data_IF_464365656573
#
_entry.id   IF_464365656573
#
_cell.length_a   1.000
_cell.length_b   1.000
_cell.length_c   1.000
_cell.angle_alpha   90.00
_cell.angle_beta   90.00
_cell.angle_gamma   90.00
#
_symmetry.space_group_name_H-M   'P 1'
#
loop_
_entity.id
_entity.type
_entity.pdbx_description
1 polymer ?
#
# COMPACT_ATOMS: atom_id res chain seq x y z
N UNK A 1 -66.34 6.51 -39.22
CA UNK A 1 -65.52 7.55 -38.34
C UNK A 1 -64.30 6.89 -37.13
N UNK A 2 -63.73 6.82 -37.19
CA UNK A 2 -62.76 5.61 -36.45
C UNK A 2 -61.77 6.91 -35.38
N UNK A 3 -61.85 6.48 -34.03
CA UNK A 3 -61.35 7.36 -33.48
C UNK A 3 -60.44 7.17 -33.31
N UNK A 4 -58.86 7.83 -33.29
CA UNK A 4 -57.85 7.72 -32.87
C UNK A 4 -57.40 7.92 -31.36
N UNK A 5 -57.26 6.92 -30.60
CA UNK A 5 -56.50 6.96 -29.35
C UNK A 5 -54.63 6.98 -29.47
N UNK A 6 -54.38 8.04 -29.26
CA UNK A 6 -53.26 8.15 -29.38
C UNK A 6 -52.21 7.89 -27.71
N UNK A 7 -51.35 6.75 -28.53
CA UNK A 7 -50.54 5.95 -27.60
C UNK A 7 -49.17 6.71 -26.77
N UNK A 8 -49.38 7.78 -25.93
CA UNK A 8 -48.52 8.35 -25.23
C UNK A 8 -47.43 7.03 -24.21
N UNK A 9 -46.32 6.79 -24.94
CA UNK A 9 -44.93 6.30 -25.11
C UNK A 9 -44.41 6.81 -23.89
N UNK A 10 -44.56 7.19 -22.73
CA UNK A 10 -43.58 7.38 -21.63
C UNK A 10 -42.39 6.32 -21.58
N UNK A 11 -41.06 7.46 -22.10
CA UNK A 11 -39.50 6.81 -22.15
C UNK A 11 -39.35 7.16 -21.27
N UNK A 12 -39.45 6.20 -20.20
CA UNK A 12 -39.13 6.19 -18.50
C UNK A 12 -37.44 6.23 -18.85
N UNK A 13 -37.16 7.78 -18.53
CA UNK A 13 -35.02 8.59 -18.77
C UNK A 13 -34.97 7.26 -17.82
N UNK A 14 -33.75 6.42 -18.19
CA UNK A 14 -33.25 5.44 -17.15
C UNK A 14 -31.98 6.23 -16.63
N UNK A 15 -31.91 6.46 -15.39
CA UNK A 15 -30.87 7.81 -14.97
C UNK A 15 -29.42 7.19 -15.29
N UNK A 16 -28.72 7.91 -15.19
CA UNK A 16 -27.21 7.14 -15.43
C UNK A 16 -26.86 6.84 -14.25
N UNK A 17 -27.27 7.09 -13.11
CA UNK A 17 -26.76 6.33 -11.93
C UNK A 17 -26.97 4.65 -11.73
N UNK A 18 -28.06 4.24 -12.70
CA UNK A 18 -28.51 3.14 -12.40
C UNK A 18 -27.70 1.99 -13.32
N UNK A 19 -26.62 2.60 -14.24
CA UNK A 19 -25.83 1.90 -15.19
C UNK A 19 -24.40 1.77 -14.45
N UNK A 20 -24.21 1.88 -12.75
CA UNK A 20 -23.42 1.15 -11.82
C UNK A 20 -23.57 -0.61 -11.80
N UNK A 21 -23.94 -1.30 -13.10
CA UNK A 21 -23.94 -2.67 -13.13
C UNK A 21 -22.92 -2.99 -12.26
N UNK A 22 -23.97 -3.97 -11.00
CA UNK A 22 -22.87 -5.05 -10.29
C UNK A 22 -21.52 -5.32 -11.26
N UNK A 23 -20.33 -4.32 -10.91
CA UNK A 23 -18.89 -4.96 -11.10
C UNK A 23 -19.13 -5.78 -10.34
N UNK A 24 -18.96 -7.60 -11.00
CA UNK A 24 -18.53 -8.47 -10.44
C UNK A 24 -17.21 -8.55 -9.60
N UNK A 25 -16.98 -7.60 -8.16
CA UNK A 25 -15.53 -7.56 -7.81
C UNK A 25 -15.23 -9.32 -6.73
N UNK A 26 -14.34 -9.77 -7.12
CA UNK A 26 -13.75 -10.93 -7.02
C UNK A 26 -13.33 -10.73 -5.52
N UNK A 27 -13.03 -9.40 -4.44
CA UNK A 27 -13.23 -9.70 -3.24
C UNK A 27 -14.32 -8.83 -2.74
N UNK A 28 -15.24 -8.96 -3.45
CA UNK A 28 -16.87 -8.74 -2.72
C UNK A 28 -16.67 -7.37 -2.27
N UNK A 29 -16.36 -6.30 -3.21
CA UNK A 29 -16.07 -4.65 -3.37
C UNK A 29 -14.69 -4.75 -4.27
N UNK A 30 -14.47 -3.40 -4.08
CA UNK A 30 -13.14 -2.28 -4.80
C UNK A 30 -12.00 -2.55 -4.13
N UNK A 31 -10.81 -3.40 -5.00
CA UNK A 31 -9.40 -2.84 -3.87
C UNK A 31 -8.30 -1.70 -4.47
N UNK A 32 -8.02 -0.85 -3.53
CA UNK A 32 -7.16 -0.49 -3.80
C UNK A 32 -5.97 -0.82 -3.44
N UNK A 33 -4.60 -1.01 -3.80
CA UNK A 33 -3.62 -1.52 -3.92
C UNK A 33 -2.37 -0.26 -3.31
N UNK A 34 -2.01 -0.41 -2.40
CA UNK A 34 -1.24 1.64 -2.34
C UNK A 34 0.37 1.13 -2.19
N UNK A 35 0.77 -0.03 -2.61
CA UNK A 35 1.99 -0.73 -3.16
C UNK A 35 2.66 -1.54 -4.31
N UNK A 36 2.07 -1.33 -5.37
CA UNK A 36 2.78 -1.39 -6.87
C UNK A 36 3.42 -0.54 -7.32
N UNK A 37 5.23 -1.13 -7.43
CA UNK A 37 5.71 -0.60 -8.35
C UNK A 37 5.90 -0.63 -9.00
N UNK A 38 5.94 0.66 -10.39
CA UNK A 38 6.35 0.80 -11.53
C UNK A 38 7.10 0.00 -12.35
N UNK A 39 5.98 -1.14 -13.53
CA UNK A 39 6.82 -1.88 -14.07
C UNK A 39 8.14 -1.71 -14.95
N UNK A 40 9.05 -2.30 -15.05
CA UNK A 40 10.37 -1.98 -15.89
C UNK A 40 9.46 -1.82 -17.79
N UNK A 41 8.52 -2.47 -18.07
CA UNK A 41 8.23 -2.30 -19.40
C UNK A 41 7.40 -0.57 -19.42
N UNK A 42 7.75 -0.30 -20.38
CA UNK A 42 7.25 1.21 -20.53
C UNK A 42 5.89 1.13 -20.80
N UNK A 43 5.07 0.21 -21.18
CA UNK A 43 3.99 0.49 -22.20
C UNK A 43 2.83 0.42 -20.79
N UNK A 44 2.92 -0.10 -19.41
CA UNK A 44 2.26 -0.18 -18.70
C UNK A 44 1.33 -1.13 -18.56
N UNK A 45 1.43 -2.09 -19.66
CA UNK A 45 0.31 -3.35 -19.71
C UNK A 45 0.58 -4.16 -18.88
N UNK A 46 2.09 -4.32 -18.13
CA UNK A 46 2.00 -5.42 -16.82
C UNK A 46 1.46 -4.83 -15.55
N UNK A 47 1.35 -3.53 -15.36
CA UNK A 47 0.63 -3.03 -14.45
C UNK A 47 -0.70 -3.23 -13.89
N UNK A 48 -1.25 -2.62 -16.01
CA UNK A 48 -2.40 -3.11 -15.72
C UNK A 48 -3.10 -4.54 -15.88
N UNK A 49 -2.25 -5.34 -16.43
CA UNK A 49 -2.65 -6.65 -16.30
C UNK A 49 -2.78 -7.42 -14.70
N UNK A 50 -1.74 -7.02 -14.05
CA UNK A 50 -1.67 -7.70 -12.88
C UNK A 50 -2.44 -6.81 -12.39
N UNK A 51 -2.88 -5.67 -11.60
CA UNK A 51 -4.46 -5.53 -11.30
C UNK A 51 -5.64 -6.17 -11.64
N UNK A 52 -5.44 -6.23 -12.58
CA UNK A 52 -7.00 -7.12 -13.60
C UNK A 52 -6.97 -8.53 -12.90
N UNK A 53 -5.72 -9.17 -13.60
CA UNK A 53 -5.26 -10.97 -12.42
C UNK A 53 -5.36 -11.03 -11.06
N UNK A 54 -5.04 -9.66 -10.55
CA UNK A 54 -5.23 -9.87 -8.76
C UNK A 54 -6.66 -9.94 -8.41
N UNK A 55 -7.20 -8.89 -9.22
CA UNK A 55 -8.64 -8.64 -8.75
C UNK A 55 -9.14 -7.28 -8.05
N UNK A 56 -7.55 -6.28 -8.21
CA UNK A 56 -7.03 -5.18 -8.15
C UNK A 56 -7.96 -4.31 -8.91
N UNK A 57 -9.07 -3.28 -8.43
CA UNK A 57 -9.50 -1.99 -8.83
C UNK A 57 -8.72 -0.85 -9.43
N UNK A 58 -7.69 -0.33 -8.33
CA UNK A 58 -6.92 0.86 -8.32
C UNK A 58 -5.92 0.44 -7.27
N UNK A 59 -4.35 0.81 -7.91
CA UNK A 59 -3.41 0.77 -7.60
C UNK A 59 -2.71 2.43 -7.51
N UNK A 60 -2.17 2.20 -6.42
CA UNK A 60 -0.73 3.48 -6.20
C UNK A 60 0.65 2.96 -6.88
N UNK A 61 1.14 3.66 -7.92
CA UNK A 61 2.00 3.34 -8.00
C UNK A 61 3.50 4.05 -7.43
N UNK A 62 4.04 3.32 -7.56
CA UNK A 62 5.08 3.60 -6.58
C UNK A 62 6.40 4.34 -7.84
N UNK A 63 6.98 5.12 -7.66
CA UNK A 63 7.83 5.97 -8.93
C UNK A 63 8.68 6.31 -8.35
N UNK A 64 10.08 6.54 -8.69
CA UNK A 64 11.22 7.37 -8.86
C UNK A 64 11.17 8.42 -9.80
N UNK A 65 11.76 9.60 -9.21
CA UNK A 65 11.51 10.68 -9.71
C UNK A 65 11.62 11.03 -11.29
N UNK A 66 13.24 10.16 -11.66
CA UNK A 66 13.29 9.93 -13.17
C UNK A 66 12.25 9.57 -13.95
N UNK A 67 11.34 8.81 -13.37
CA UNK A 67 10.40 8.05 -13.93
C UNK A 67 8.67 8.86 -14.22
N UNK A 68 8.37 9.69 -13.40
CA UNK A 68 7.49 10.51 -12.73
C UNK A 68 6.35 10.47 -14.63
N UNK A 69 6.52 11.08 -15.10
CA UNK A 69 6.13 10.92 -16.92
C UNK A 69 5.55 9.83 -17.12
N UNK A 70 6.52 8.75 -16.81
CA UNK A 70 5.69 7.39 -17.19
C UNK A 70 4.75 7.18 -16.45
N UNK A 71 4.50 7.46 -15.08
CA UNK A 71 3.32 7.02 -14.28
C UNK A 71 2.09 7.87 -14.62
N UNK A 72 2.66 9.82 -14.95
CA UNK A 72 1.71 10.33 -15.27
C UNK A 72 0.72 9.79 -16.20
N UNK A 73 1.66 9.37 -17.47
CA UNK A 73 1.00 9.10 -18.75
C UNK A 73 0.58 7.90 -18.79
N UNK A 74 0.53 6.89 -17.33
CA UNK A 74 0.02 5.84 -17.33
C UNK A 74 -1.54 5.76 -16.26
N UNK A 75 -1.38 7.19 -15.38
CA UNK A 75 -2.81 7.28 -14.79
C UNK A 75 -3.57 7.93 -16.03
N UNK A 76 -2.95 8.92 -17.16
CA UNK A 76 -3.62 9.62 -18.11
C UNK A 76 -4.54 8.31 -18.94
N UNK A 77 -3.80 7.64 -19.52
CA UNK A 77 -3.70 6.57 -20.36
C UNK A 77 -5.33 5.47 -19.62
N UNK A 78 -5.18 5.28 -18.53
CA UNK A 78 -6.35 4.79 -17.65
C UNK A 78 -6.97 5.03 -16.70
N UNK A 79 -7.69 5.50 -17.20
CA UNK A 79 -8.72 6.65 -16.00
C UNK A 79 -9.39 5.91 -14.99
N UNK A 80 -8.64 5.92 -13.55
CA UNK A 80 -9.42 5.98 -12.20
C UNK A 80 -8.85 3.84 -12.16
N UNK A 81 -7.71 3.88 -12.91
CA UNK A 81 -7.61 2.37 -12.84
C UNK A 81 -5.63 2.82 -11.81
N UNK A 82 -5.17 3.99 -11.39
CA UNK A 82 -4.00 4.25 -10.79
C UNK A 82 -4.27 5.82 -10.21
N UNK A 83 -3.51 5.26 -9.50
CA UNK A 83 -3.16 7.39 -8.69
C UNK A 83 -1.18 6.14 -8.80
N UNK A 84 -0.17 7.48 -8.22
CA UNK A 84 0.70 7.32 -7.86
C UNK A 84 1.64 8.08 -6.84
N UNK A 85 2.77 7.49 -6.18
CA UNK A 85 3.68 7.97 -4.98
C UNK A 85 5.06 8.58 -6.02
N UNK A 86 5.49 9.18 -5.25
CA UNK A 86 7.37 9.50 -5.76
C UNK A 86 8.32 9.34 -4.70
N UNK A 87 9.39 8.73 -5.23
CA UNK A 87 10.48 8.49 -4.53
C UNK A 87 11.96 9.43 -5.17
N UNK A 88 12.78 9.89 -4.25
CA UNK A 88 13.98 10.30 -5.04
C UNK A 88 14.89 10.29 -3.82
N UNK A 89 16.29 10.12 -4.27
CA UNK A 89 17.29 10.22 -4.02
C UNK A 89 17.16 11.27 -2.84
N UNK A 90 17.29 10.95 -1.60
CA UNK A 90 17.05 11.66 -0.05
C UNK A 90 18.01 11.95 -0.07
N UNK A 91 19.25 11.22 0.00
CA UNK A 91 20.61 12.16 0.26
C UNK A 91 21.02 12.93 -0.24
N UNK A 92 20.50 13.26 -1.29
CA UNK A 92 20.89 14.21 -2.27
C UNK A 92 20.21 15.74 -2.08
N UNK A 93 20.98 16.43 -1.87
CA UNK A 93 20.20 18.00 -1.53
C UNK A 93 19.12 18.80 -2.71
N UNK A 94 18.95 17.65 -4.25
CA UNK A 94 17.73 18.20 -4.68
C UNK A 94 16.13 17.31 -4.44
N UNK A 95 16.33 16.21 -4.17
CA UNK A 95 15.49 15.51 -3.06
C UNK A 95 14.04 16.22 -2.95
N UNK A 96 14.21 17.03 -2.29
CA UNK A 96 13.13 18.50 -1.76
C UNK A 96 12.17 18.77 -2.91
N UNK A 97 13.12 19.03 -3.65
CA UNK A 97 12.67 19.98 -4.94
C UNK A 97 12.15 19.17 -6.18
N UNK A 98 12.55 17.95 -6.37
CA UNK A 98 11.72 16.55 -7.11
C UNK A 98 10.92 15.91 -6.73
N UNK A 99 10.32 16.23 -5.14
CA UNK A 99 9.78 15.21 -4.52
C UNK A 99 8.42 16.50 -4.38
N UNK A 100 8.53 17.64 -4.48
CA UNK A 100 8.02 18.63 -4.59
C UNK A 100 7.02 19.62 -5.76
N UNK A 101 7.56 19.13 -6.93
CA UNK A 101 7.65 19.28 -8.33
C UNK A 101 6.58 18.32 -8.70
N UNK A 102 7.09 16.55 -8.22
CA UNK A 102 5.92 15.88 -8.43
C UNK A 102 4.25 15.82 -7.59
N UNK A 103 4.53 15.98 -6.56
CA UNK A 103 2.95 16.11 -5.48
C UNK A 103 2.15 17.44 -6.15
N UNK A 104 2.90 18.75 -6.94
CA UNK A 104 2.54 19.34 -7.54
C UNK A 104 2.15 18.42 -8.94
N UNK A 105 2.29 17.82 -9.68
CA UNK A 105 2.32 17.44 -10.74
C UNK A 105 1.39 16.41 -10.51
N UNK A 106 0.75 16.27 -9.35
CA UNK A 106 -0.46 14.83 -8.83
C UNK A 106 -0.10 14.23 -8.18
N UNK A 107 1.18 13.81 -7.98
CA UNK A 107 1.65 12.72 -6.68
C UNK A 107 1.00 12.84 -5.68
N UNK A 108 0.53 11.72 -5.43
CA UNK A 108 -0.75 11.49 -3.65
C UNK A 108 0.37 11.17 -2.80
N UNK A 109 1.65 10.68 -2.68
CA UNK A 109 2.20 10.75 -2.16
C UNK A 109 3.79 10.76 -1.99
N UNK A 110 4.49 10.68 -0.91
CA UNK A 110 6.49 10.29 -1.04
C UNK A 110 6.42 8.55 -0.71
N UNK A 111 7.26 7.85 -1.50
CA UNK A 111 7.78 6.58 -1.10
C UNK A 111 7.47 5.72 -2.86
N UNK A 112 8.16 4.55 -2.64
CA UNK A 112 8.44 4.14 -1.09
C UNK A 112 10.36 4.53 -1.01
N UNK A 113 10.45 5.17 0.09
CA UNK A 113 11.57 5.81 0.46
C UNK A 113 11.97 4.21 1.17
N UNK A 114 13.22 4.00 0.21
CA UNK A 114 14.14 2.74 0.79
C UNK A 114 15.63 3.14 0.55
N UNK A 115 16.03 3.91 1.54
CA UNK A 115 17.54 4.32 1.70
C UNK A 115 18.24 3.74 2.88
N UNK A 116 19.83 3.83 2.61
CA UNK A 116 20.09 3.15 3.78
C UNK A 116 21.33 4.72 4.79
N UNK A 117 19.93 5.12 5.31
CA UNK A 117 19.82 5.98 6.51
C UNK A 117 19.55 5.75 7.50
N UNK A 118 19.63 6.37 8.96
CA UNK A 118 18.76 6.08 9.85
C UNK A 118 17.58 6.65 9.86
N UNK A 119 16.66 5.90 10.47
CA UNK A 119 14.92 6.00 10.33
C UNK A 119 15.11 7.66 11.13
N UNK A 120 16.01 8.37 12.20
CA UNK A 120 15.80 8.73 12.69
C UNK A 120 16.79 10.27 12.57
N UNK A 121 17.90 9.93 11.06
CA UNK A 121 18.73 10.91 10.53
C UNK A 121 18.31 11.85 10.24
N UNK A 122 18.95 13.08 9.55
CA UNK A 122 18.70 14.32 9.38
C UNK A 122 18.02 14.34 7.98
N UNK A 123 18.51 13.50 6.69
CA UNK A 123 17.59 13.20 5.74
C UNK A 123 16.16 12.71 5.47
N UNK A 124 15.70 11.73 6.67
CA UNK A 124 14.54 11.41 6.89
C UNK A 124 13.66 12.48 7.65
N UNK A 125 14.30 12.97 8.72
CA UNK A 125 13.96 14.39 9.23
C UNK A 125 13.05 15.07 8.46
N UNK A 126 14.30 15.59 7.38
CA UNK A 126 13.56 16.75 6.25
C UNK A 126 12.55 15.79 5.20
N UNK A 127 12.46 14.59 5.15
CA UNK A 127 11.33 14.33 4.41
C UNK A 127 9.94 14.13 5.08
N UNK A 128 10.10 13.90 6.94
CA UNK A 128 8.63 14.09 7.10
C UNK A 128 8.27 15.22 7.65
N UNK A 129 9.38 16.37 7.68
CA UNK A 129 9.00 17.73 7.62
C UNK A 129 8.05 18.56 5.97
N UNK A 130 8.90 17.49 5.06
CA UNK A 130 8.57 17.71 3.85
C UNK A 130 6.99 17.18 3.58
N UNK A 131 6.83 16.22 4.08
CA UNK A 131 5.91 15.41 4.01
C UNK A 131 4.39 16.03 4.31
N UNK A 132 4.93 16.51 5.78
CA UNK A 132 3.67 17.61 6.47
C UNK A 132 3.72 18.37 5.57
N UNK A 133 4.33 19.39 5.24
CA UNK A 133 4.38 20.93 4.38
C UNK A 133 3.50 20.64 3.11
N UNK A 134 3.66 19.37 2.78
CA UNK A 134 2.85 18.86 1.20
C UNK A 134 1.46 18.21 1.39
N UNK A 135 1.30 18.36 2.76
CA UNK A 135 -0.25 17.45 3.16
C UNK A 135 -0.54 16.20 2.37
N UNK A 136 0.63 15.24 2.16
CA UNK A 136 0.79 14.10 1.48
C UNK A 136 1.26 12.93 2.83
N UNK A 137 0.88 11.68 1.92
CA UNK A 137 1.80 10.88 3.18
C UNK A 137 3.36 9.91 2.66
N UNK A 138 3.54 9.45 3.58
CA UNK A 138 4.90 9.14 3.72
C UNK A 138 5.30 7.71 3.66
N UNK A 139 5.42 7.32 2.78
CA UNK A 139 5.84 5.41 2.76
C UNK A 139 7.54 4.95 2.86
N UNK A 140 7.50 4.53 3.95
CA UNK A 140 8.52 4.03 4.47
C UNK A 140 8.99 2.66 4.69
N UNK A 141 10.15 2.15 3.85
CA UNK A 141 10.33 0.69 4.06
C UNK A 141 11.32 0.86 5.16
N UNK A 142 11.47 -0.53 6.25
CA UNK A 142 11.85 -0.56 7.75
C UNK A 142 12.69 -1.81 7.33
N UNK A 143 14.03 -1.66 7.39
CA UNK A 143 14.70 -3.44 7.23
C UNK A 143 16.04 -3.11 8.16
N UNK A 144 15.97 -2.96 8.92
CA UNK A 144 17.22 -3.58 10.23
C UNK A 144 17.64 -4.93 10.04
N UNK A 145 17.27 -5.53 9.90
CA UNK A 145 17.91 -6.91 9.40
C UNK A 145 18.37 -6.68 7.95
N UNK A 146 19.90 -7.13 7.52
CA UNK A 146 20.53 -7.42 6.13
C UNK A 146 19.94 -8.32 5.58
N UNK A 147 19.54 -8.06 4.22
CA UNK A 147 19.12 -9.05 3.56
C UNK A 147 19.95 -9.88 2.34
N UNK A 148 19.25 -10.58 2.34
CA UNK A 148 20.66 -11.50 1.25
C UNK A 148 21.53 -11.59 0.28
N UNK A 149 20.80 -10.38 -0.30
CA UNK A 149 21.42 -9.36 -1.26
C UNK A 149 22.76 -8.39 -1.00
N UNK A 150 23.20 -8.28 0.55
CA UNK A 150 24.23 -7.93 1.15
C UNK A 150 23.67 -6.85 2.51
N UNK A 151 25.02 -6.65 2.73
CA UNK A 151 24.52 -5.71 4.53
C UNK A 151 23.78 -4.95 4.42
N UNK A 152 22.96 -4.61 3.26
CA UNK A 152 22.16 -3.00 3.44
C UNK A 152 20.99 -3.21 4.49
N UNK A 153 21.28 -1.80 5.56
CA UNK A 153 19.75 -1.73 6.26
C UNK A 153 19.48 -0.66 5.86
N UNK A 154 17.75 -0.36 5.47
CA UNK A 154 17.28 0.51 4.91
C UNK A 154 16.24 0.90 5.82
N UNK A 155 16.25 2.48 6.28
CA UNK A 155 15.47 3.56 6.99
C UNK A 155 15.91 2.95 8.63
N UNK A 156 17.53 2.30 9.06
CA UNK A 156 17.81 1.64 10.01
C UNK A 156 17.45 2.18 11.39
N UNK A 157 17.19 1.53 12.31
CA UNK A 157 17.11 1.84 13.93
C UNK A 157 15.06 2.26 14.18
N UNK A 158 14.84 1.02 13.80
CA UNK A 158 13.32 0.96 13.92
C UNK A 158 12.97 1.70 15.55
N UNK A 159 13.64 0.50 16.53
CA UNK A 159 13.29 1.09 17.96
C UNK A 159 13.58 2.64 18.37
N UNK A 160 13.92 3.67 17.41
CA UNK A 160 13.62 4.87 17.64
C UNK A 160 12.92 5.91 17.20
N UNK A 161 11.86 4.93 16.09
CA UNK A 161 11.28 5.86 15.32
C UNK A 161 9.85 6.36 16.10
N UNK A 162 9.70 5.91 16.95
CA UNK A 162 8.65 6.27 17.99
C UNK A 162 8.89 7.78 18.64
N UNK A 163 10.20 8.33 18.27
CA UNK A 163 10.41 9.19 18.52
C UNK A 163 10.28 10.70 17.46
N UNK A 164 10.28 9.68 16.68
CA UNK A 164 9.57 10.41 15.24
C UNK A 164 7.98 10.85 15.18
N UNK A 165 7.45 9.48 15.58
CA UNK A 165 5.98 9.57 15.37
C UNK A 165 5.87 10.95 16.42
N UNK A 166 6.07 10.82 17.73
CA UNK A 166 6.19 12.00 18.53
C UNK A 166 6.54 13.84 17.47
N UNK A 167 7.53 13.38 17.07
CA UNK A 167 8.22 14.91 16.81
C UNK A 167 7.21 15.42 15.50
N UNK A 168 6.30 15.00 14.96
CA UNK A 168 6.27 14.93 13.44
C UNK A 168 4.46 14.64 13.11
N UNK A 169 3.72 15.06 14.18
CA UNK A 169 2.52 14.94 14.49
C UNK A 169 1.58 15.01 13.63
N UNK A 170 1.85 16.08 12.02
CA UNK A 170 1.09 16.22 10.70
C UNK A 170 1.44 15.45 10.04
N UNK A 171 2.92 14.56 10.06
CA UNK A 171 2.95 14.09 8.64
C UNK A 171 2.31 12.63 8.99
N UNK A 172 1.33 12.06 7.75
CA UNK A 172 1.11 11.03 7.79
C UNK A 172 2.21 9.49 7.69
N UNK A 173 2.60 8.53 8.72
CA UNK A 173 3.81 7.84 8.16
C UNK A 173 3.04 6.25 7.74
N UNK A 174 2.99 5.60 6.65
CA UNK A 174 2.90 4.23 6.28
C UNK A 174 4.46 3.71 6.26
N UNK A 175 4.12 2.65 7.31
CA UNK A 175 4.92 1.40 7.69
C UNK A 175 5.11 0.47 6.57
N UNK A 176 6.16 -0.10 5.90
CA UNK A 176 6.24 -1.33 5.47
C UNK A 176 7.69 -1.88 5.60
N UNK A 177 7.37 -3.03 4.96
CA UNK A 177 8.56 -4.11 5.29
C UNK A 177 8.72 -5.00 6.38
N UNK A 178 10.09 -5.21 6.90
CA UNK A 178 10.23 -6.93 7.25
C UNK A 178 10.33 -6.72 8.68
N UNK A 179 11.23 -4.86 8.98
CA UNK A 179 11.26 -4.98 10.70
C UNK A 179 9.63 -4.37 11.19
N UNK A 180 9.41 -3.67 10.42
CA UNK A 180 7.55 -3.27 10.70
C UNK A 180 6.53 -4.38 11.57
N UNK A 181 6.76 -5.27 9.91
CA UNK A 181 6.29 -6.55 10.21
C UNK A 181 6.91 -7.53 11.21
N UNK A 182 7.99 -7.80 11.92
CA UNK A 182 8.46 -8.62 12.39
C UNK A 182 7.91 -8.44 14.07
N UNK A 183 8.11 -6.73 14.19
CA UNK A 183 8.04 -6.32 15.70
C UNK A 183 6.32 -6.19 16.01
N UNK A 184 5.57 -7.12 14.98
CA UNK A 184 4.02 -7.64 15.80
C UNK A 184 4.41 -8.32 16.99
N UNK A 185 5.93 -8.85 17.03
CA UNK A 185 5.94 -9.58 18.53
C UNK A 185 6.96 -8.85 19.16
N UNK A 186 6.64 -8.80 20.61
CA UNK A 186 7.37 -8.27 21.49
C UNK A 186 9.06 -8.70 22.10
N UNK A 187 8.96 -9.90 21.15
CA UNK A 187 10.41 -10.90 21.40
C UNK A 187 11.30 -10.84 20.76
N UNK A 188 11.04 -9.91 19.54
CA UNK A 188 11.62 -9.94 17.90
C UNK A 188 13.28 -9.22 18.38
N UNK A 189 14.23 -10.39 17.62
CA UNK A 189 15.22 -10.25 18.42
C UNK A 189 16.12 -9.85 17.16
N UNK A 190 15.62 -9.19 16.07
CA UNK A 190 16.66 -8.53 14.92
C UNK A 190 17.14 -9.32 14.04
N UNK A 191 17.33 -11.16 14.38
CA UNK A 191 18.12 -11.91 13.90
C UNK A 191 17.56 -12.08 12.69
N UNK A 192 16.77 -12.44 11.96
CA UNK A 192 16.01 -12.77 10.93
C UNK A 192 14.87 -11.33 10.34
N UNK A 193 14.66 -11.25 8.89
CA UNK A 193 13.70 -10.50 8.33
C UNK A 193 12.37 -11.19 8.45
N UNK A 194 12.13 -12.42 8.50
CA UNK A 194 10.91 -13.37 8.46
C UNK A 194 10.93 -14.15 9.45
N UNK A 195 10.44 -13.73 10.89
CA UNK A 195 10.57 -14.59 12.23
C UNK A 195 9.58 -15.69 12.03
N UNK A 196 9.46 -16.93 12.62
CA UNK A 196 8.75 -17.87 12.58
C UNK A 196 8.21 -18.12 14.30
N UNK A 197 7.20 -19.11 14.13
CA UNK A 197 6.73 -18.92 15.35
C UNK A 197 5.45 -18.19 16.09
N UNK A 198 5.01 -18.75 17.11
CA UNK A 198 3.88 -17.45 17.71
C UNK A 198 4.33 -16.09 17.98
N UNK A 199 3.68 -15.10 17.53
CA UNK A 199 3.75 -13.57 17.86
C UNK A 199 3.44 -13.93 19.27
N UNK A 200 4.18 -12.89 20.40
CA UNK A 200 4.28 -12.16 21.60
C UNK A 200 3.39 -11.26 21.57
N UNK A 201 2.86 -10.90 22.23
CA UNK A 201 1.72 -9.92 22.81
C UNK A 201 2.98 -8.34 22.87
N UNK A 202 2.47 -7.29 22.55
CA UNK A 202 3.30 -6.25 23.32
C UNK A 202 4.08 -5.97 22.30
N UNK A 203 4.38 -6.31 21.00
CA UNK A 203 5.64 -5.75 20.04
C UNK A 203 5.43 -4.57 19.58
N UNK A 204 6.15 -3.69 19.37
CA UNK A 204 6.68 -2.23 18.93
C UNK A 204 5.46 -1.42 17.82
N UNK A 205 5.28 -2.56 16.98
CA UNK A 205 4.32 -2.10 15.56
C UNK A 205 2.80 -1.99 16.34
N UNK A 206 2.05 -3.19 17.60
CA UNK A 206 0.85 -3.44 17.49
C UNK A 206 1.15 -2.52 18.60
N UNK A 207 2.27 -1.99 19.15
CA UNK A 207 1.82 -0.58 20.45
C UNK A 207 1.52 0.63 19.39
N UNK A 208 2.76 0.73 18.33
CA UNK A 208 2.64 2.30 17.98
C UNK A 208 1.29 2.86 16.77
N UNK A 209 1.07 1.13 16.44
CA UNK A 209 -0.66 1.38 15.70
C UNK A 209 -1.68 2.07 16.59
N UNK A 210 -1.69 1.28 18.06
CA UNK A 210 -2.59 1.70 19.17
C UNK A 210 -2.46 3.70 19.00
N UNK A 211 -1.42 3.61 19.55
CA UNK A 211 -0.60 4.85 20.57
C UNK A 211 -0.68 6.09 19.32
N UNK A 212 -0.52 6.29 17.92
CA UNK A 212 -0.06 7.32 17.50
C UNK A 212 -0.74 7.25 16.06
N UNK A 213 -2.25 8.56 16.14
CA UNK A 213 -3.00 8.53 15.46
C UNK A 213 -2.26 8.73 13.79
N UNK A 214 -0.85 9.19 13.43
CA UNK A 214 -0.60 9.42 12.09
C UNK A 214 0.27 7.85 11.46
N UNK A 215 0.03 6.88 12.18
CA UNK A 215 1.05 5.92 11.96
C UNK A 215 -0.32 4.42 11.26
N UNK A 216 0.35 4.78 10.16
CA UNK A 216 -0.55 3.65 9.27
C UNK A 216 0.61 2.46 8.91
N UNK A 217 0.16 1.16 8.78
CA UNK A 217 0.89 -0.18 8.02
C UNK A 217 0.06 -0.49 6.72
N UNK A 218 1.28 -0.62 6.10
CA UNK A 218 0.82 -0.68 4.71
C UNK A 218 1.26 -2.35 4.43
N UNK A 219 0.23 -3.88 4.61
CA UNK A 219 0.37 -4.81 4.49
C UNK A 219 0.66 -5.66 3.25
N UNK A 220 1.87 -5.00 2.60
CA UNK A 220 2.45 -5.78 1.17
C UNK A 220 4.06 -6.66 1.82
N UNK A 221 4.39 -7.03 0.71
CA UNK A 221 5.22 -8.20 0.71
C UNK A 221 5.49 -9.33 1.29
N UNK A 222 6.09 -9.95 0.85
CA UNK A 222 6.46 -11.13 1.81
C UNK A 222 6.61 -10.95 3.48
N UNK A 223 6.59 -9.88 3.81
CA UNK A 223 7.00 -9.28 5.42
C UNK A 223 5.73 -9.12 6.05
N UNK A 224 4.45 -8.79 5.29
CA UNK A 224 3.17 -8.86 6.28
C UNK A 224 2.81 -10.43 6.20
N UNK A 225 2.96 -10.81 4.77
CA UNK A 225 2.01 -11.84 4.25
C UNK A 225 3.09 -13.01 5.30
N UNK A 226 4.09 -13.25 5.69
CA UNK A 226 4.88 -13.98 6.92
C UNK A 226 4.00 -13.66 8.10
N UNK A 227 3.60 -12.20 8.83
CA UNK A 227 3.13 -12.20 9.88
C UNK A 227 1.79 -13.03 9.77
N UNK A 228 1.13 -12.37 8.72
CA UNK A 228 -0.50 -13.39 8.73
C UNK A 228 -0.58 -14.32 8.71
N UNK A 229 0.78 -15.52 8.57
CA UNK A 229 0.25 -16.77 8.33
C UNK A 229 1.05 -17.58 9.58
N UNK A 230 2.19 -16.92 10.48
CA UNK A 230 2.67 -17.57 11.46
C UNK A 230 2.26 -17.83 12.44
N UNK A 231 0.99 -17.05 13.04
CA UNK A 231 0.45 -16.80 13.63
C UNK A 231 -1.04 -16.03 13.38
N UNK A 232 -1.90 -16.96 12.73
CA UNK A 232 -3.09 -16.75 12.18
C UNK A 232 -4.12 -16.38 13.21
N UNK A 233 -3.76 -17.01 14.50
CA UNK A 233 -5.37 -16.24 15.70
C UNK A 233 -4.76 -14.70 16.37
N UNK A 234 -3.66 -14.73 16.17
CA UNK A 234 -2.84 -13.45 17.09
C UNK A 234 -3.36 -12.42 16.23
N UNK A 235 -2.91 -12.54 14.51
CA UNK A 235 -3.43 -11.22 13.66
C UNK A 235 -5.10 -11.60 12.95
N UNK A 236 -5.55 -12.06 13.73
CA UNK A 236 -7.39 -11.94 13.69
C UNK A 236 -7.41 -10.63 14.52
N UNK A 237 -7.16 -10.49 15.91
CA UNK A 237 -7.20 -9.95 16.66
C UNK A 237 -6.35 -8.66 16.30
N UNK A 238 -5.41 -8.39 15.58
CA UNK A 238 -4.49 -7.13 15.84
C UNK A 238 -5.51 -6.75 14.06
N UNK A 239 -5.58 -7.34 13.02
CA UNK A 239 -6.47 -6.99 11.83
C UNK A 239 -7.64 -6.31 12.30
N UNK A 240 -8.13 -6.81 13.90
CA UNK A 240 -9.91 -6.09 14.27
C UNK A 240 -9.41 -4.95 15.43
N UNK A 241 -8.41 -4.93 15.55
CA UNK A 241 -8.10 -3.76 16.66
C UNK A 241 -7.33 -2.48 15.26
N UNK A 242 -6.50 -2.95 14.55
CA UNK A 242 -6.23 -1.87 13.82
C UNK A 242 -6.67 -1.38 12.36
N UNK A 243 -8.00 -1.87 11.86
CA UNK A 243 -9.14 -2.26 11.03
C UNK A 243 -9.18 -0.58 10.55
N UNK A 244 -8.95 0.32 11.11
CA UNK A 244 -9.02 1.18 10.94
C UNK A 244 -7.29 2.65 10.40
N UNK A 245 -6.06 1.57 10.55
CA UNK A 245 -4.92 1.88 9.72
C UNK A 245 -4.20 1.37 9.18
N UNK A 246 -4.94 -0.30 8.58
CA UNK A 246 -4.28 -1.07 8.04
C UNK A 246 -4.32 -0.62 6.26
N UNK A 247 -3.66 -0.52 5.83
CA UNK A 247 -4.08 -0.41 3.93
C UNK A 247 -3.09 -1.64 3.29
N UNK A 248 -4.15 -2.26 2.44
CA UNK A 248 -3.90 -3.47 1.32
C UNK A 248 -2.70 -2.74 0.37
N UNK A 249 -1.76 -3.23 0.13
CA UNK A 249 -0.80 -3.46 -0.78
C UNK A 249 -0.12 -4.45 -1.06
N UNK A 250 0.64 -4.92 -1.56
CA UNK A 250 1.05 -6.26 -2.76
C UNK A 250 2.84 -6.14 -2.65
N UNK A 251 3.16 -5.14 -3.35
CA UNK A 251 4.74 -4.99 -3.76
C UNK A 251 5.05 -6.51 -4.14
N UNK A 252 4.30 -6.79 -5.04
CA UNK A 252 4.30 -7.84 -5.95
C UNK A 252 5.04 -7.99 -7.41
N UNK A 253 6.29 -8.65 -7.67
CA UNK A 253 6.86 -8.37 -9.00
C UNK A 253 6.55 -9.25 -9.95
N UNK A 254 4.85 -10.18 -10.19
CA UNK A 254 4.64 -10.93 -10.70
C UNK A 254 3.47 -10.17 -11.77
N UNK A 255 3.95 -10.35 -12.95
CA UNK A 255 3.39 -9.63 -14.06
C UNK A 255 1.80 -9.47 -14.62
N UNK A 256 1.05 -10.17 -14.00
CA UNK A 256 -0.24 -10.51 -14.80
C UNK A 256 -0.71 -11.15 -13.46
N UNK A 257 -0.74 -10.77 -12.39
CA UNK A 257 -2.02 -11.06 -11.23
C UNK A 257 -2.26 -12.02 -10.45
N UNK A 258 -1.38 -13.27 -11.03
CA UNK A 258 -2.05 -14.97 -11.02
C UNK A 258 -0.51 -15.55 -10.40
N UNK A 259 1.08 -14.74 -10.62
CA UNK A 259 2.02 -15.43 -10.05
C UNK A 259 2.87 -15.34 -11.22
N UNK A 260 2.68 -15.48 -12.91
CA UNK A 260 3.51 -15.37 -14.34
C UNK A 260 4.72 -14.49 -14.02
N UNK A 261 5.42 -14.89 -14.15
CA UNK A 261 6.74 -13.60 -13.88
C UNK A 261 7.15 -13.73 -12.42
N UNK A 262 6.79 -14.41 -11.82
CA UNK A 262 7.20 -14.24 -9.95
C UNK A 262 8.56 -14.16 -9.91
N UNK A 263 9.40 -12.98 -9.53
CA UNK A 263 10.52 -13.15 -8.88
C UNK A 263 10.99 -12.97 -7.61
N UNK A 264 10.09 -13.45 -6.73
CA UNK A 264 10.41 -13.24 -4.88
C UNK A 264 10.84 -14.88 -4.80
N UNK A 265 12.27 -14.20 -4.23
CA UNK A 265 12.54 -15.47 -3.65
C UNK A 265 12.30 -16.64 -3.14
N UNK A 266 11.27 -16.22 -2.25
CA UNK A 266 10.96 -17.26 -1.30
C UNK A 266 9.42 -18.08 -1.52
N UNK A 267 10.06 -19.44 -1.41
CA UNK A 267 9.59 -20.81 -2.19
C UNK A 267 8.16 -20.67 -2.03
N UNK A 268 7.20 -20.26 -0.83
CA UNK A 268 6.07 -19.51 -0.77
C UNK A 268 5.16 -18.83 -1.49
N UNK A 269 5.95 -18.05 -2.68
CA UNK A 269 5.32 -17.56 -3.60
C UNK A 269 5.64 -17.87 -4.77
N UNK A 270 6.43 -19.08 -5.08
CA UNK A 270 6.44 -19.70 -6.57
C UNK A 270 5.35 -19.74 -7.25
N UNK A 271 5.01 -19.34 -8.13
CA UNK A 271 4.20 -19.40 -8.80
C UNK A 271 2.47 -19.00 -8.65
N UNK A 272 3.03 -17.94 -7.60
CA UNK A 272 1.97 -17.30 -6.75
C UNK A 272 1.57 -16.11 -6.78
N UNK A 273 0.67 -15.03 -6.89
CA UNK A 273 0.87 -13.85 -6.41
C UNK A 273 0.24 -13.35 -5.08
N UNK A 274 0.94 -12.32 -5.06
CA UNK A 274 1.50 -11.51 -3.36
C UNK A 274 0.04 -11.02 -2.97
N UNK A 275 -0.54 -10.26 -4.02
CA UNK A 275 -1.54 -9.50 -3.69
C UNK A 275 -2.72 -10.36 -3.08
N UNK A 276 -3.15 -11.66 -4.19
CA UNK A 276 -3.83 -12.70 -4.20
C UNK A 276 -3.83 -13.44 -2.73
N UNK A 277 -2.53 -13.85 -2.00
CA UNK A 277 -2.34 -14.66 -1.19
C UNK A 277 -2.31 -13.34 0.25
N UNK A 278 -2.22 -12.45 0.10
CA UNK A 278 -2.45 -11.68 1.41
C UNK A 278 -3.84 -10.74 1.08
N UNK A 279 -4.83 -11.12 -0.07
CA UNK A 279 -6.27 -10.28 0.44
C UNK A 279 -6.90 -11.78 0.96
N UNK A 280 -6.62 -12.73 0.16
CA UNK A 280 -7.22 -14.24 0.62
C UNK A 280 -6.73 -14.59 2.20
N UNK A 281 -5.98 -13.99 2.56
CA UNK A 281 -5.25 -14.02 4.43
C UNK A 281 -6.31 -13.48 5.01
N UNK A 282 -6.28 -11.64 4.53
CA UNK A 282 -6.98 -10.75 5.52
C UNK A 282 -8.09 -11.29 5.10
N UNK A 283 -8.78 -12.04 4.09
CA UNK A 283 -10.64 -12.10 4.18
C UNK A 283 -11.01 -13.38 5.17
N UNK A 284 -9.75 -14.19 5.16
CA UNK A 284 -10.15 -15.49 6.19
C UNK A 284 -10.19 -14.80 7.44
N UNK A 285 -9.00 -14.02 7.67
CA UNK A 285 -9.13 -13.64 9.13
C UNK A 285 -10.18 -12.18 10.05
N UNK A 286 -10.50 -11.76 9.04
CA UNK A 286 -11.57 -10.49 9.18
C UNK A 286 -12.88 -10.89 8.83
N UNK A 287 -13.64 -9.83 9.84
CA UNK A 287 -14.94 -9.61 9.28
C UNK A 287 -15.21 -8.90 8.19
N UNK A 288 -16.63 -9.20 7.37
CA UNK A 288 -16.66 -8.21 5.94
C UNK A 288 -16.35 -6.99 6.19
N UNK A 289 -16.81 -5.87 6.80
CA UNK A 289 -16.56 -4.80 7.05
C UNK A 289 -15.31 -4.38 7.81
N UNK A 290 -14.35 -5.41 8.53
CA UNK A 290 -12.88 -5.01 8.67
C UNK A 290 -12.26 -4.82 7.26
N UNK A 291 -12.08 -6.06 6.42
CA UNK A 291 -12.00 -6.52 4.78
C UNK A 291 -12.21 -5.13 4.28
N UNK A 292 -13.09 -4.55 4.38
CA UNK A 292 -13.74 -3.68 3.16
C UNK A 292 -12.81 -2.34 3.66
N UNK A 293 -12.44 -2.07 4.95
CA UNK A 293 -12.18 -0.96 5.19
C UNK A 293 -10.58 -1.51 4.70
N UNK A 294 -9.90 -2.16 5.44
CA UNK A 294 -8.36 -2.45 5.04
C UNK A 294 -8.21 -2.43 3.64
N UNK A 295 -8.97 -2.95 2.65
CA UNK A 295 -8.89 -3.28 0.79
C UNK A 295 -9.52 -2.29 0.32
N UNK A 296 -9.92 -1.18 1.17
CA UNK A 296 -10.37 0.18 0.50
C UNK A 296 -10.62 1.28 0.98
N UNK A 297 -11.55 1.58 1.90
CA UNK A 297 -11.62 2.66 3.33
C UNK A 297 -10.84 3.57 3.34
N UNK A 298 -9.81 2.82 4.32
CA UNK A 298 -8.71 3.14 4.94
C UNK A 298 -7.92 3.99 4.05
N UNK A 299 -7.41 3.40 2.37
CA UNK A 299 -6.59 3.76 1.27
C UNK A 299 -7.36 4.95 0.70
N UNK A 300 -8.79 5.13 0.55
CA UNK A 300 -9.27 6.11 -0.06
C UNK A 300 -9.13 7.32 0.76
N UNK A 301 -9.46 6.97 1.84
CA UNK A 301 -9.55 7.99 2.95
C UNK A 301 -8.16 8.78 2.99
N UNK A 302 -7.05 7.98 3.85
CA UNK A 302 -6.06 8.66 3.43
C UNK A 302 -5.27 9.57 2.60
N UNK A 303 -5.78 9.33 1.08
CA UNK A 303 -5.75 9.53 -0.18
C UNK A 303 -6.45 10.41 -0.49
N UNK A 304 -7.60 10.85 0.32
CA UNK A 304 -8.70 12.18 -0.48
C UNK A 304 -9.34 11.51 -1.75
N UNK A 305 -9.26 10.35 -1.84
CA UNK A 305 -10.16 9.54 -3.25
C UNK A 305 -11.63 9.99 -3.06
N UNK A 306 -12.30 10.07 -3.85
CA UNK A 306 -13.86 9.96 -3.79
C UNK A 306 -13.91 8.20 -4.08
N UNK A 307 -14.99 8.31 -3.19
CA UNK A 307 -15.28 6.43 -3.36
C UNK A 307 -16.11 5.89 -4.11
#
# INVERSE_FOLDING_TARGET
MINRREFLLTAAAVSPATLLAQQNYEWGGPVLDIHLHLHLRPDGEANLAHINGSGVTKAVLLTRAPDAERSKALVEKYPGRFVWFVSADITRPEAPAQLTKAVKDGALGMGEIKYQVPCDGPDMKRMYALAAELGVPIQIHFGDVPQASGNAVFSGGFKRFDAMLKAFPKTKFIAHADTFWANVSADYAYDTAYPSGPVKPGGLSDKWLSDYPNLYGDMSANSCNNALNRDPEFMTGFLARHQDKLLFGCDCPCSDGRGGGQTNPNPRFSGKCIARETLAAVQRMSKTEVFRKIRWDNATKLLGLKG
#
